data_IF_200624710525
#
_entry.id   IF_200624710525
#
_cell.length_a   1.000
_cell.length_b   1.000
_cell.length_c   1.000
_cell.angle_alpha   90.00
_cell.angle_beta   90.00
_cell.angle_gamma   90.00
#
_symmetry.space_group_name_H-M   'P 1'
#
loop_
_entity.id
_entity.type
_entity.pdbx_description
1 polymer ?
#
# COMPACT_ATOMS: atom_id res chain seq x y z
N UNK A 1 -15.21 -15.00 -2.39
CA UNK A 1 -14.99 -13.14 -2.00
C UNK A 1 -14.13 -12.68 -1.80
N UNK A 2 -13.13 -11.67 -2.39
CA UNK A 2 -11.79 -11.26 -2.08
C UNK A 2 -11.74 -10.51 -0.81
N UNK A 3 -11.25 -10.68 0.61
CA UNK A 3 -10.90 -10.11 1.55
C UNK A 3 -10.40 -8.83 1.35
N UNK A 4 -10.88 -8.22 0.19
CA UNK A 4 -10.17 -6.69 0.21
C UNK A 4 -11.65 -5.86 -0.53
N UNK A 5 -11.65 -5.17 0.45
CA UNK A 5 -12.60 -3.75 -0.15
C UNK A 5 -12.45 -2.96 -1.03
N UNK A 6 -13.71 -2.77 -1.83
CA UNK A 6 -13.71 -2.19 -3.19
C UNK A 6 -12.95 -1.08 -3.44
N UNK A 7 -12.82 -0.11 -2.19
CA UNK A 7 -11.52 1.09 -2.44
C UNK A 7 -10.63 1.66 -1.26
N UNK A 8 -10.18 0.15 -0.86
CA UNK A 8 -8.95 -0.56 -0.14
C UNK A 8 -7.65 0.48 -0.74
N UNK A 9 -7.29 0.13 -1.98
CA UNK A 9 -6.73 0.60 -2.88
C UNK A 9 -7.25 2.10 -3.76
N UNK A 10 -6.20 3.15 -3.28
CA UNK A 10 -6.55 4.38 -3.63
C UNK A 10 -5.61 4.69 -5.08
N UNK A 11 -5.93 5.00 -6.15
CA UNK A 11 -5.03 5.81 -7.07
C UNK A 11 -4.33 7.09 -6.54
N UNK A 12 -3.08 7.36 -6.72
CA UNK A 12 -2.36 8.68 -6.19
C UNK A 12 -2.25 9.63 -7.73
N UNK A 13 -2.84 10.78 -7.44
CA UNK A 13 -2.91 11.96 -8.39
C UNK A 13 -2.25 12.75 -7.86
N UNK A 14 -1.27 13.28 -9.18
CA UNK A 14 -0.35 14.61 -8.94
C UNK A 14 -1.56 15.72 -7.97
N UNK A 15 -2.42 15.82 -8.33
CA UNK A 15 -3.21 17.07 -7.44
C UNK A 15 -3.74 16.58 -5.88
N UNK A 16 -3.75 15.15 -5.63
CA UNK A 16 -3.91 15.16 -4.49
C UNK A 16 -2.63 15.03 -3.50
N UNK A 17 -1.53 14.49 -4.11
CA UNK A 17 -0.77 13.77 -3.95
C UNK A 17 0.28 14.86 -4.07
N UNK A 18 0.63 16.17 -4.46
CA UNK A 18 1.43 17.28 -5.06
C UNK A 18 3.41 17.22 -4.46
N UNK A 19 3.30 16.64 -2.82
CA UNK A 19 4.81 16.50 -2.33
C UNK A 19 5.25 15.37 -2.55
N UNK A 20 4.00 13.96 -2.76
CA UNK A 20 4.61 12.92 -2.95
C UNK A 20 5.37 13.05 -4.70
N UNK A 21 4.43 13.30 -5.74
CA UNK A 21 4.78 13.81 -7.06
C UNK A 21 6.10 14.34 -6.95
N UNK A 22 6.40 15.36 -6.74
CA UNK A 22 7.44 16.36 -6.89
C UNK A 22 8.51 15.19 -6.24
N UNK A 23 8.28 14.31 -5.32
CA UNK A 23 9.37 13.76 -5.25
C UNK A 23 9.73 12.49 -6.17
N UNK A 24 8.64 11.57 -6.37
CA UNK A 24 8.65 10.19 -7.17
C UNK A 24 8.16 10.24 -8.65
N UNK A 25 7.81 11.70 -8.98
CA UNK A 25 7.55 12.03 -10.47
C UNK A 25 5.55 10.86 -10.65
N UNK A 26 5.36 11.36 -11.85
CA UNK A 26 3.98 10.06 -12.43
C UNK A 26 4.49 8.68 -12.34
N UNK A 27 5.39 8.01 -12.67
CA UNK A 27 6.19 6.76 -12.69
C UNK A 27 6.13 6.53 -11.45
N UNK A 28 6.73 7.16 -10.63
CA UNK A 28 6.69 6.67 -9.08
C UNK A 28 5.18 6.58 -8.53
N UNK A 29 4.19 7.49 -8.57
CA UNK A 29 3.06 7.55 -8.51
C UNK A 29 2.60 6.40 -8.52
N UNK A 30 2.37 5.53 -10.40
CA UNK A 30 2.09 4.47 -10.76
C UNK A 30 2.67 2.90 -9.84
N UNK A 31 4.15 2.82 -9.61
CA UNK A 31 4.87 2.15 -8.96
C UNK A 31 4.57 1.99 -7.51
N UNK A 32 4.10 2.80 -6.71
CA UNK A 32 3.82 3.20 -5.49
C UNK A 32 2.02 2.30 -5.44
N UNK A 33 1.27 2.82 -6.29
CA UNK A 33 -0.16 2.12 -6.56
C UNK A 33 -0.26 0.81 -6.55
N UNK A 34 0.72 0.50 -7.56
CA UNK A 34 1.63 -1.35 -8.15
C UNK A 34 1.44 -1.85 -6.88
N UNK A 35 2.41 -1.58 -6.10
CA UNK A 35 2.96 -2.08 -4.84
C UNK A 35 1.94 -2.36 -4.06
N UNK A 36 1.06 -1.03 -3.57
CA UNK A 36 -0.07 -1.05 -2.86
C UNK A 36 -1.20 -2.37 -3.24
N UNK A 37 -1.33 -2.65 -4.75
CA UNK A 37 -2.32 -3.38 -4.92
C UNK A 37 -1.63 -5.51 -4.89
N UNK A 38 -0.21 -4.95 -4.79
CA UNK A 38 0.45 -6.11 -4.46
C UNK A 38 0.65 -6.59 -2.41
N UNK A 39 0.82 -5.48 -2.15
CA UNK A 39 0.42 -5.09 -0.85
C UNK A 39 -0.78 -5.79 -0.06
N UNK A 40 -2.47 -5.22 -0.48
CA UNK A 40 -3.50 -5.79 -0.05
C UNK A 40 -3.70 -7.66 -0.23
N UNK A 41 -3.30 -7.83 -1.71
CA UNK A 41 -3.37 -9.54 -1.90
C UNK A 41 -2.41 -10.30 -1.50
N UNK A 42 -1.31 -9.79 -0.80
CA UNK A 42 0.12 -10.13 0.41
C UNK A 42 -0.97 -10.92 1.94
N UNK A 43 -1.62 -9.50 2.21
CA UNK A 43 -2.58 -9.13 3.29
C UNK A 43 -3.62 -9.94 3.56
N UNK A 44 -4.33 -9.95 2.18
CA UNK A 44 -5.67 -10.87 2.66
C UNK A 44 -5.56 -12.13 2.37
N UNK A 45 -4.29 -12.83 2.10
CA UNK A 45 -4.33 -14.19 2.23
C UNK A 45 -4.13 -14.90 3.69
N UNK A 46 -3.57 -13.75 5.01
CA UNK A 46 -3.58 -14.43 5.64
C UNK A 46 -5.08 -14.23 6.89
N UNK A 47 -4.83 -15.42 7.76
CA UNK A 47 -5.72 -15.54 8.30
C UNK A 47 -6.51 -14.76 9.72
N UNK A 48 -5.28 -13.68 9.77
CA UNK A 48 -5.57 -12.80 10.97
C UNK A 48 -6.18 -11.38 10.18
N UNK A 49 -5.80 -11.54 9.13
CA UNK A 49 -6.98 -10.14 8.33
C UNK A 49 -7.70 -10.58 7.83
N UNK A 50 -9.16 -9.90 8.36
CA UNK A 50 -10.58 -10.40 8.10
C UNK A 50 -11.29 -9.81 6.75
N UNK A 51 -11.06 -8.82 6.46
CA UNK A 51 -10.44 -7.98 5.06
C UNK A 51 -9.77 -6.81 5.01
N UNK A 52 -9.26 -6.20 4.35
CA UNK A 52 -8.23 -5.67 4.05
C UNK A 52 -9.38 -4.23 3.70
N UNK A 53 -9.15 -3.26 4.59
CA UNK A 53 -10.05 -1.77 3.99
C UNK A 53 -8.87 -0.67 3.70
N UNK A 54 -8.01 -0.69 3.56
CA UNK A 54 -7.17 0.31 3.17
C UNK A 54 -5.60 0.14 3.14
N UNK A 55 -5.07 0.73 1.88
CA UNK A 55 -3.63 0.31 1.77
C UNK A 55 -3.29 1.76 1.63
N UNK A 56 -2.00 2.14 1.81
CA UNK A 56 -1.07 3.36 1.79
C UNK A 56 0.50 3.28 1.44
N UNK A 57 0.98 4.01 0.46
CA UNK A 57 2.41 3.82 1.24
C UNK A 57 2.66 5.07 2.39
N UNK A 58 3.99 3.99 2.97
CA UNK A 58 4.58 4.42 3.66
C UNK A 58 5.81 5.32 3.93
N UNK A 59 6.07 6.59 3.67
CA UNK A 59 6.48 7.38 3.39
C UNK A 59 7.75 7.42 4.24
N UNK A 60 7.25 7.21 5.78
CA UNK A 60 8.80 7.04 6.83
C UNK A 60 9.79 6.07 6.56
N UNK A 61 8.60 5.01 6.10
CA UNK A 61 9.62 3.49 6.06
C UNK A 61 10.28 3.54 4.39
N UNK A 62 9.87 4.50 3.44
CA UNK A 62 10.19 3.84 2.41
C UNK A 62 11.30 4.58 1.78
N UNK A 63 12.21 4.30 0.69
CA UNK A 63 13.43 5.33 0.19
C UNK A 63 13.76 4.87 -1.48
N UNK A 64 12.31 5.46 -2.30
CA UNK A 64 12.07 5.83 -3.11
C UNK A 64 13.21 6.02 -3.91
N UNK A 65 13.49 4.89 -5.02
CA UNK A 65 12.95 4.01 -5.80
C UNK A 65 13.80 2.73 -5.23
N UNK A 66 14.51 2.57 -3.96
CA UNK A 66 15.10 1.43 -3.29
C UNK A 66 14.16 0.41 -3.15
N UNK A 67 13.34 1.23 -2.02
CA UNK A 67 12.46 0.65 -0.86
C UNK A 67 10.85 0.98 -1.35
N UNK A 68 10.17 0.54 -1.63
CA UNK A 68 8.68 0.80 -1.29
C UNK A 68 8.14 0.10 -0.28
N UNK A 69 7.44 0.79 0.86
CA UNK A 69 7.09 0.03 2.00
C UNK A 69 5.16 0.99 1.92
N UNK A 70 4.35 -0.32 1.72
CA UNK A 70 3.19 -0.08 2.23
C UNK A 70 2.68 -0.69 3.36
N UNK A 71 1.66 0.01 3.93
CA UNK A 71 0.75 -0.76 5.21
C UNK A 71 -0.28 -0.40 4.73
N UNK A 72 -0.74 -1.93 5.33
CA UNK A 72 -2.43 -1.97 4.81
C UNK A 72 -2.99 -2.58 6.19
N UNK A 73 -3.60 -2.37 6.61
CA UNK A 73 -4.64 -2.04 7.63
C UNK A 73 -6.27 -2.98 7.44
N UNK A 74 -6.67 -3.94 8.21
CA UNK A 74 -7.39 -4.78 7.99
C UNK A 74 -8.62 -4.17 9.08
N UNK A 75 -9.72 -4.50 9.33
CA UNK A 75 -11.09 -4.47 9.65
C UNK A 75 -11.20 -4.90 10.69
N UNK A 76 -10.13 -5.62 11.49
CA UNK A 76 -10.01 -6.35 12.57
C UNK A 76 -9.10 -5.38 13.32
N UNK A 77 -8.64 -4.34 12.87
CA UNK A 77 -7.27 -3.31 13.60
C UNK A 77 -6.28 -4.14 13.40
N UNK A 78 -5.70 -4.60 12.70
CA UNK A 78 -4.57 -5.26 12.49
C UNK A 78 -3.94 -3.87 11.50
N UNK A 79 -2.78 -3.77 11.16
CA UNK A 79 -1.94 -2.58 10.39
C UNK A 79 -0.40 -3.90 10.08
N UNK A 80 -0.65 -4.18 8.78
CA UNK A 80 0.86 -5.05 8.34
C UNK A 80 1.80 -3.70 7.21
N UNK A 81 2.94 -3.87 7.58
CA UNK A 81 3.78 -3.63 6.69
C UNK A 81 4.16 -4.54 5.94
N UNK A 82 4.45 -4.11 4.58
CA UNK A 82 4.58 -4.99 3.27
C UNK A 82 5.82 -4.30 2.90
N UNK A 83 6.94 -4.79 2.14
CA UNK A 83 8.31 -4.89 1.37
C UNK A 83 8.11 -5.59 0.26
N UNK A 84 8.32 -4.88 -0.56
CA UNK A 84 8.53 -5.64 -2.17
C UNK A 84 7.30 -6.58 -2.18
N UNK A 85 6.29 -6.89 -1.36
CA UNK A 85 6.01 -8.49 -1.53
C UNK A 85 5.87 -8.68 0.05
N UNK A 86 7.02 -8.59 0.75
CA UNK A 86 7.18 -9.09 1.86
C UNK A 86 6.91 -8.86 3.04
N UNK A 87 6.13 -9.32 4.36
CA UNK A 87 5.65 -8.59 5.51
C UNK A 87 6.60 -8.43 6.50
N UNK A 88 7.07 -7.25 6.43
CA UNK A 88 8.44 -6.96 7.65
C UNK A 88 8.11 -6.15 8.33
N UNK A 89 7.38 -6.88 9.60
CA UNK A 89 6.85 -6.52 10.98
C UNK A 89 5.75 -5.29 10.65
#
# INVERSE_FOLDING_TARGET
MGKIAKDACQKYTKIGFHNLHAKVGDAGLKAIYEHDLKAAKVVSKLTDCDQVFFVAYSESRSTYPNELVSFVDCTNGRRFYVQNGVIID
#
